data_IF_454274185566
#
_entry.id   IF_454274185566
#
_cell.length_a   1.000
_cell.length_b   1.000
_cell.length_c   1.000
_cell.angle_alpha   90.00
_cell.angle_beta   90.00
_cell.angle_gamma   90.00
#
_symmetry.space_group_name_H-M   'P 1'
#
loop_
_entity.id
_entity.type
_entity.pdbx_description
1 polymer ?
#
# COMPACT_ATOMS: atom_id res chain seq x y z
N UNK A 1 6.98 25.42 3.72
CA UNK A 1 7.50 24.34 3.85
C UNK A 1 7.10 23.30 5.18
N UNK A 2 5.92 22.77 5.30
CA UNK A 2 5.69 22.39 6.84
C UNK A 2 6.46 21.03 6.57
N UNK A 3 6.94 21.17 8.15
CA UNK A 3 7.43 19.32 8.21
C UNK A 3 6.63 18.45 8.73
N UNK A 4 6.07 17.84 8.36
CA UNK A 4 4.99 16.57 8.23
C UNK A 4 6.04 15.63 9.42
N UNK A 5 5.46 15.27 10.62
CA UNK A 5 6.14 13.90 11.08
C UNK A 5 7.46 13.71 12.21
N UNK A 6 7.51 15.45 12.27
CA UNK A 6 8.51 15.70 13.85
C UNK A 6 7.71 15.93 14.65
N UNK A 7 8.41 14.98 16.12
CA UNK A 7 7.26 15.24 17.14
C UNK A 7 8.03 16.57 17.72
N UNK A 8 7.16 17.31 18.07
CA UNK A 8 7.59 19.00 19.20
C UNK A 8 7.89 18.54 20.68
N UNK A 9 8.01 16.97 21.15
CA UNK A 9 7.94 17.17 22.24
C UNK A 9 8.88 15.33 22.31
N UNK A 10 8.64 15.05 23.80
CA UNK A 10 9.08 13.50 23.76
C UNK A 10 7.91 12.76 24.17
N UNK A 11 7.19 13.08 24.34
CA UNK A 11 5.73 11.98 24.65
C UNK A 11 5.55 11.98 23.28
N UNK A 12 5.13 13.20 22.27
CA UNK A 12 4.76 13.09 20.95
C UNK A 12 6.00 11.61 20.34
N UNK A 13 7.44 12.06 20.65
CA UNK A 13 8.52 11.62 19.66
C UNK A 13 8.28 9.96 19.97
N UNK A 14 7.69 9.36 21.83
CA UNK A 14 7.20 8.05 21.95
C UNK A 14 5.96 7.29 20.97
N UNK A 15 5.05 8.46 21.03
CA UNK A 15 4.05 7.79 20.93
C UNK A 15 4.16 7.74 18.87
N UNK A 16 5.12 8.37 18.42
CA UNK A 16 5.41 8.33 17.05
C UNK A 16 6.38 6.78 16.95
N UNK A 17 7.48 6.90 17.04
CA UNK A 17 7.71 5.37 17.48
C UNK A 17 7.03 4.42 17.62
N UNK A 18 5.98 4.30 18.18
CA UNK A 18 4.93 2.86 18.44
C UNK A 18 4.06 2.70 17.17
N UNK A 19 3.34 3.72 16.98
CA UNK A 19 2.10 4.44 16.38
C UNK A 19 2.74 4.61 14.54
N UNK A 20 4.26 4.87 14.38
CA UNK A 20 4.61 5.15 13.18
C UNK A 20 4.21 7.11 13.27
N UNK A 21 4.67 7.23 11.86
CA UNK A 21 4.52 9.07 11.97
C UNK A 21 2.46 9.56 11.80
N UNK A 22 2.47 10.58 11.97
CA UNK A 22 1.61 10.68 12.28
C UNK A 22 0.28 11.00 10.85
N UNK A 23 -0.76 10.43 11.00
CA UNK A 23 -1.53 10.09 9.99
C UNK A 23 -1.60 11.62 9.46
N UNK A 24 -1.89 12.07 8.08
CA UNK A 24 -1.86 13.75 7.40
C UNK A 24 -3.53 13.65 7.07
N UNK A 25 -4.18 12.81 6.60
CA UNK A 25 -5.36 12.70 6.61
C UNK A 25 -6.49 12.37 7.65
N UNK A 26 -7.78 12.67 7.78
CA UNK A 26 -9.09 12.27 8.65
C UNK A 26 -8.78 10.65 8.49
N UNK A 27 -8.60 9.93 9.29
CA UNK A 27 -8.88 8.67 9.34
C UNK A 27 -10.75 8.46 9.30
N UNK A 28 -11.58 9.06 9.59
CA UNK A 28 -13.22 8.88 9.37
C UNK A 28 -13.58 9.26 7.84
N UNK A 29 -12.49 9.93 7.20
CA UNK A 29 -13.14 10.93 5.97
C UNK A 29 -13.53 8.92 5.05
N UNK A 30 -14.35 8.78 4.28
CA UNK A 30 -14.61 7.95 3.47
C UNK A 30 -13.78 8.07 2.51
N UNK A 31 -12.95 6.82 2.67
CA UNK A 31 -11.95 6.30 1.06
C UNK A 31 -12.41 6.82 -0.45
N UNK A 32 -11.48 7.29 -0.84
CA UNK A 32 -11.24 8.01 -2.18
C UNK A 32 -12.14 6.96 -2.76
N UNK A 33 -12.75 7.25 -3.96
CA UNK A 33 -13.50 6.45 -5.14
C UNK A 33 -12.23 5.95 -5.91
N UNK A 34 -12.36 4.86 -6.10
CA UNK A 34 -11.71 3.82 -7.17
C UNK A 34 -12.15 4.15 -8.23
N UNK A 35 -11.58 4.57 -9.46
CA UNK A 35 -12.20 4.41 -10.39
C UNK A 35 -12.35 3.28 -11.28
N UNK A 36 -13.05 2.87 -11.93
CA UNK A 36 -13.54 1.93 -12.89
C UNK A 36 -12.79 1.05 -13.23
N UNK A 37 -11.48 1.48 -14.41
CA UNK A 37 -10.29 1.67 -14.95
C UNK A 37 -9.83 1.02 -13.73
N UNK A 38 -9.22 1.36 -12.71
CA UNK A 38 -8.37 0.68 -11.37
C UNK A 38 -9.33 -0.95 -10.95
N UNK A 39 -10.03 -0.85 -10.62
CA UNK A 39 -10.84 -1.83 -10.13
C UNK A 39 -11.08 -2.93 -11.27
N UNK A 40 -11.18 -2.75 -12.79
CA UNK A 40 -10.72 -4.17 -13.37
C UNK A 40 -9.57 -4.35 -13.39
N UNK A 41 -8.73 -3.65 -13.31
CA UNK A 41 -7.19 -3.40 -13.27
C UNK A 41 -6.72 -4.60 -12.34
N UNK A 42 -7.43 -4.21 -11.13
CA UNK A 42 -6.77 -4.76 -9.79
C UNK A 42 -7.29 -6.27 -9.70
N UNK A 43 -8.51 -6.62 -10.53
CA UNK A 43 -9.33 -7.77 -10.75
C UNK A 43 -8.67 -8.79 -11.80
N UNK A 44 -8.25 -8.07 -12.72
CA UNK A 44 -7.41 -8.84 -13.97
C UNK A 44 -6.33 -9.57 -13.29
N UNK A 45 -5.07 -8.71 -12.30
CA UNK A 45 -4.21 -8.95 -11.58
C UNK A 45 -4.01 -10.16 -10.70
N UNK A 46 -5.61 -10.47 -10.31
CA UNK A 46 -5.59 -11.38 -9.27
C UNK A 46 -6.35 -12.50 -9.82
N UNK A 47 -6.81 -12.66 -11.06
CA UNK A 47 -7.24 -13.84 -11.81
C UNK A 47 -6.85 -13.71 -12.52
N UNK A 48 -5.92 -13.01 -13.47
CA UNK A 48 -5.00 -13.69 -14.66
C UNK A 48 -3.31 -14.06 -14.15
N UNK A 49 -3.45 -13.75 -13.66
CA UNK A 49 -1.59 -13.90 -12.91
C UNK A 49 -1.92 -14.84 -11.69
N UNK A 50 -0.29 -15.42 -11.86
CA UNK A 50 -0.11 -16.52 -10.65
C UNK A 50 1.53 -15.84 -10.58
N UNK A 51 1.73 -15.64 -9.07
CA UNK A 51 3.23 -15.57 -8.53
C UNK A 51 4.20 -16.59 -8.64
N UNK A 52 4.96 -16.35 -9.44
CA UNK A 52 6.28 -17.52 -9.37
C UNK A 52 7.76 -16.68 -9.33
N UNK A 53 8.53 -17.36 -8.55
CA UNK A 53 9.88 -17.05 -8.31
C UNK A 53 10.97 -17.84 -9.48
N UNK A 54 11.29 -16.89 -10.07
CA UNK A 54 12.58 -16.78 -10.79
C UNK A 54 13.84 -17.52 -10.44
N UNK A 55 15.12 -17.84 -11.37
CA UNK A 55 15.83 -18.87 -10.88
C UNK A 55 17.21 -17.67 -10.20
N UNK A 56 16.45 -16.15 -10.11
CA UNK A 56 17.22 -15.08 -9.90
C UNK A 56 16.46 -15.10 -7.63
N UNK A 57 16.16 -15.54 -8.16
CA UNK A 57 15.31 -15.54 -6.65
C UNK A 57 14.50 -14.37 -6.50
N UNK A 58 13.83 -13.57 -7.34
CA UNK A 58 12.99 -12.79 -7.66
C UNK A 58 11.69 -13.14 -7.74
N UNK A 59 10.58 -12.61 -6.95
CA UNK A 59 9.24 -12.71 -7.26
C UNK A 59 8.97 -12.16 -8.65
N UNK A 60 8.17 -12.92 -9.69
CA UNK A 60 7.48 -12.25 -10.66
C UNK A 60 5.60 -12.39 -10.92
N UNK A 61 5.35 -11.81 -11.48
CA UNK A 61 3.86 -11.59 -11.88
C UNK A 61 3.64 -12.70 -13.24
N UNK A 62 3.30 -13.58 -13.50
CA UNK A 62 3.09 -14.51 -14.79
C UNK A 62 1.54 -14.88 -15.13
N UNK A 63 1.00 -14.63 -16.82
CA UNK A 63 -0.13 -14.87 -17.28
C UNK A 63 -0.40 -16.31 -16.77
N UNK A 64 -1.61 -16.97 -16.04
CA UNK A 64 -1.94 -18.26 -15.15
C UNK A 64 -1.65 -19.00 -16.36
N UNK A 65 -1.39 -20.22 -16.46
CA UNK A 65 -1.32 -20.91 -17.56
C UNK A 65 -2.99 -21.67 -17.76
N UNK A 66 -3.46 -21.86 -18.95
CA UNK A 66 -4.71 -22.13 -19.28
C UNK A 66 -4.49 -24.18 -19.06
N UNK A 67 -5.33 -24.49 -17.96
CA UNK A 67 -5.20 -25.92 -17.64
C UNK A 67 -6.17 -26.64 -18.50
#
# INVERSE_FOLDING_TARGET
>A
MGTIGKAGDRREAALLSVFGPAQVGDPLAPDREVAEADRERDQALRTEFVRVTGPDGRSYLVERPVV
#
